data_IF_616950056097
#
_entry.id   IF_616950056097
#
_cell.length_a   1.000
_cell.length_b   1.000
_cell.length_c   1.000
_cell.angle_alpha   90.00
_cell.angle_beta   90.00
_cell.angle_gamma   90.00
#
_symmetry.space_group_name_H-M   'P 1'
#
loop_
_entity.id
_entity.type
_entity.pdbx_description
1 polymer ?
#
# COMPACT_ATOMS: atom_id res chain seq x y z
N UNK A 1 9.77 -2.60 8.55
CA UNK A 1 8.57 -2.77 7.39
C UNK A 1 9.28 -2.50 6.22
N UNK A 2 9.19 -2.95 5.02
CA UNK A 2 9.87 -2.78 3.79
C UNK A 2 8.71 -2.36 2.92
N UNK A 3 9.14 -0.88 2.05
CA UNK A 3 8.24 -0.41 0.96
C UNK A 3 8.66 -0.97 -0.41
N UNK A 4 8.37 -1.68 -1.10
CA UNK A 4 8.28 -1.64 -2.39
C UNK A 4 7.54 -0.96 -3.35
N UNK A 5 8.43 -0.16 -4.40
CA UNK A 5 7.35 -0.01 -5.52
C UNK A 5 7.91 -0.40 -6.89
N UNK A 6 7.11 -1.10 -7.66
CA UNK A 6 6.91 -0.89 -9.79
C UNK A 6 6.59 0.26 -9.85
N UNK A 7 7.41 1.48 -10.08
CA UNK A 7 7.14 3.02 -11.07
C UNK A 7 7.07 2.73 -12.27
N UNK A 8 6.09 2.79 -13.07
CA UNK A 8 5.62 2.71 -14.37
C UNK A 8 5.58 4.22 -14.75
N UNK A 9 5.71 4.44 -16.20
CA UNK A 9 5.23 5.52 -16.82
C UNK A 9 3.22 5.68 -16.43
N UNK A 10 3.06 5.39 -16.56
CA UNK A 10 1.61 5.53 -16.29
C UNK A 10 1.03 5.23 -15.26
N UNK A 11 1.24 3.61 -14.36
CA UNK A 11 0.65 3.43 -13.26
C UNK A 11 2.15 2.71 -11.94
N UNK A 12 2.06 3.49 -11.23
CA UNK A 12 2.38 2.65 -10.02
C UNK A 12 2.17 1.79 -8.89
N UNK A 13 2.55 0.44 -9.13
CA UNK A 13 2.32 -0.56 -7.69
C UNK A 13 2.85 -0.28 -6.48
N UNK A 14 2.31 -0.04 -5.35
CA UNK A 14 2.73 -0.30 -4.13
C UNK A 14 2.68 -1.09 -3.71
N UNK A 15 3.39 -1.35 -2.50
CA UNK A 15 3.42 -2.99 -1.77
C UNK A 15 4.09 -2.61 -0.16
N UNK A 16 3.59 -2.83 1.05
CA UNK A 16 4.31 -2.96 1.94
C UNK A 16 4.58 -4.54 2.53
N UNK A 17 5.69 -4.80 3.24
CA UNK A 17 5.56 -5.99 3.68
C UNK A 17 6.48 -5.88 5.07
N UNK A 18 6.21 -6.69 5.68
CA UNK A 18 6.24 -7.07 7.28
C UNK A 18 7.68 -8.36 7.61
N UNK A 19 8.71 -7.60 7.25
CA UNK A 19 9.61 -8.14 7.52
C UNK A 19 10.19 -9.22 8.61
N UNK A 20 9.60 -9.04 10.08
CA UNK A 20 9.95 -10.09 11.30
C UNK A 20 8.62 -11.18 10.90
N UNK A 21 8.04 -10.96 9.93
CA UNK A 21 7.52 -12.74 9.44
C UNK A 21 7.88 -12.76 8.14
N UNK A 22 8.23 -14.58 8.12
CA UNK A 22 8.80 -14.77 6.61
C UNK A 22 8.04 -14.92 5.80
N UNK A 23 6.31 -13.59 5.45
CA UNK A 23 5.37 -13.58 4.90
C UNK A 23 5.90 -12.96 3.73
N UNK A 24 6.18 -13.64 2.90
CA UNK A 24 6.09 -13.44 1.01
C UNK A 24 4.88 -12.63 0.73
N UNK A 25 4.43 -12.34 1.99
CA UNK A 25 2.69 -11.59 0.92
C UNK A 25 2.41 -10.04 1.72
N UNK A 26 2.35 -9.27 0.76
CA UNK A 26 2.45 -7.98 1.55
C UNK A 26 1.32 -7.31 2.85
N UNK A 27 1.21 -6.63 3.21
CA UNK A 27 0.27 -6.47 4.02
C UNK A 27 -0.39 -5.14 3.63
N UNK A 28 -0.52 -4.48 2.52
CA UNK A 28 -0.91 -3.59 1.90
C UNK A 28 -0.18 -3.29 0.31
N UNK A 29 -0.85 -3.44 -0.29
CA UNK A 29 -1.20 -3.12 -2.16
C UNK A 29 -2.04 -1.86 -2.22
N UNK A 30 -1.75 -1.17 -3.14
CA UNK A 30 -2.09 0.27 -4.27
C UNK A 30 -1.27 -0.10 -5.40
N UNK A 31 -2.26 0.39 -6.31
CA UNK A 31 -2.48 0.92 -7.88
C UNK A 31 -3.06 2.00 -8.10
N UNK A 32 -1.88 2.85 -8.35
CA UNK A 32 -2.37 4.68 -8.67
C UNK A 32 -1.95 5.00 -10.07
N UNK A 33 -2.00 6.09 -10.52
CA UNK A 33 -1.75 6.52 -11.71
C UNK A 33 -1.20 7.45 -11.87
N UNK A 34 -0.33 7.61 -12.53
CA UNK A 34 1.16 8.37 -12.55
C UNK A 34 0.64 9.78 -12.67
N UNK A 35 -0.32 10.03 -13.79
CA UNK A 35 -0.97 10.92 -14.05
C UNK A 35 -0.93 11.80 -13.14
N UNK A 36 -1.95 11.24 -12.33
CA UNK A 36 -2.97 11.88 -11.34
C UNK A 36 -2.03 12.58 -10.18
N UNK A 37 -0.77 12.42 -9.96
CA UNK A 37 0.11 13.09 -8.84
C UNK A 37 1.28 14.02 -9.63
N UNK A 38 1.65 14.69 -8.59
CA UNK A 38 2.94 15.96 -9.53
C UNK A 38 3.94 15.03 -8.90
N UNK A 39 4.34 13.87 -7.99
CA UNK A 39 5.67 13.60 -7.64
C UNK A 39 5.55 12.46 -7.17
N UNK A 40 6.33 11.33 -6.78
CA UNK A 40 6.13 10.13 -6.50
C UNK A 40 6.20 10.63 -5.14
N UNK A 41 6.83 11.53 -4.49
CA UNK A 41 6.65 11.75 -2.93
C UNK A 41 5.16 12.06 -2.32
N UNK A 42 4.00 12.26 -3.11
CA UNK A 42 2.94 12.80 -3.31
C UNK A 42 2.43 10.94 -3.13
N UNK A 43 2.58 10.60 -3.57
CA UNK A 43 2.09 8.93 -3.86
C UNK A 43 2.71 8.34 -2.50
N UNK A 44 4.11 8.44 -1.93
CA UNK A 44 4.09 7.87 -0.71
C UNK A 44 3.80 8.16 0.57
N UNK A 45 3.56 9.41 0.98
CA UNK A 45 2.69 10.20 1.68
C UNK A 45 1.43 10.01 1.85
N UNK A 46 0.70 9.90 0.34
CA UNK A 46 -0.72 9.28 0.84
C UNK A 46 -0.59 8.08 1.43
N UNK A 47 0.13 6.37 0.34
CA UNK A 47 -0.03 5.63 0.41
C UNK A 47 0.64 5.06 1.77
N UNK A 48 1.36 5.66 2.86
CA UNK A 48 1.40 5.30 4.22
C UNK A 48 0.61 6.48 4.92
N UNK A 49 0.15 7.54 4.58
CA UNK A 49 -1.11 8.00 5.80
C UNK A 49 -2.60 7.27 5.83
N UNK A 50 -2.92 6.55 4.63
CA UNK A 50 -4.29 6.15 4.51
C UNK A 50 -4.34 4.37 4.84
N UNK A 51 -5.04 4.52 5.95
CA UNK A 51 -5.21 2.89 6.43
C UNK A 51 -5.63 2.01 5.66
N UNK A 52 -5.18 0.82 5.15
CA UNK A 52 -5.24 0.04 4.17
C UNK A 52 -6.77 -0.69 4.16
N UNK A 53 -7.60 0.43 3.47
CA UNK A 53 -8.67 0.23 2.99
C UNK A 53 -8.90 -1.40 2.22
N UNK A 54 -9.68 -2.07 2.66
CA UNK A 54 -10.00 -3.59 2.32
C UNK A 54 -10.93 -3.51 0.81
N UNK A 55 -10.38 -3.03 -0.26
CA UNK A 55 -10.86 -3.45 -1.76
C UNK A 55 -9.95 -3.82 -2.84
N UNK A 56 -9.78 -5.30 -3.08
CA UNK A 56 -9.92 -5.66 -4.02
C UNK A 56 -10.73 -7.20 -4.31
N UNK A 57 -11.52 -7.40 -4.44
CA UNK A 57 -11.93 -8.69 -5.04
C UNK A 57 -13.52 -8.77 -5.53
N UNK A 58 -13.88 -9.12 -6.90
CA UNK A 58 -14.99 -9.08 -7.39
C UNK A 58 -16.24 -10.42 -7.13
N UNK A 59 -17.39 -9.95 -6.45
CA UNK A 59 -18.35 -11.06 -6.71
C UNK A 59 -18.20 -12.09 -5.87
N UNK A 60 -18.79 -11.83 -4.49
CA UNK A 60 -20.45 -12.96 -4.64
C UNK A 60 -21.11 -11.96 -3.80
N UNK A 61 -22.69 -12.67 -3.98
CA UNK A 61 -23.71 -11.21 -3.22
C UNK A 61 -24.03 -12.30 -1.68
N UNK A 62 -24.91 -11.33 -1.20
CA UNK A 62 -24.95 -11.31 0.30
C UNK A 62 -25.65 -12.13 0.96
N UNK A 63 -25.43 -12.69 1.96
CA UNK A 63 -26.24 -13.68 3.42
C UNK A 63 -25.42 -12.96 4.57
N UNK A 64 -26.71 -12.37 5.57
CA UNK A 64 -27.15 -12.30 7.03
C UNK A 64 -25.93 -11.50 8.21
N UNK A 65 -26.48 -10.47 8.35
CA UNK A 65 -26.47 -9.82 9.84
C UNK A 65 -25.73 -9.33 10.72
N UNK A 66 -25.52 -8.47 11.20
CA UNK A 66 -25.27 -7.85 12.64
C UNK A 66 -24.21 -7.62 13.43
N UNK A 67 -24.35 -5.96 13.83
CA UNK A 67 -24.56 -5.05 14.67
C UNK A 67 -22.76 -5.02 15.08
N UNK A 68 -22.24 -3.83 15.16
CA UNK A 68 -21.99 -2.97 16.12
C UNK A 68 -20.71 -3.29 16.75
N UNK A 69 -19.62 -2.42 16.59
CA UNK A 69 -18.72 -1.62 17.65
C UNK A 69 -17.51 -1.05 17.28
N UNK A 70 -18.35 0.34 17.43
CA UNK A 70 -17.63 1.40 16.48
C UNK A 70 -16.19 1.50 18.06
N UNK A 71 -15.47 0.97 18.30
CA UNK A 71 -14.25 1.62 18.60
C UNK A 71 -13.12 2.15 18.21
N UNK A 72 -13.15 3.47 18.92
CA UNK A 72 -12.24 4.38 17.80
C UNK A 72 -10.81 2.94 17.82
N UNK A 73 -10.83 3.21 16.53
CA UNK A 73 -9.63 2.02 16.26
C UNK A 73 -8.33 3.12 16.60
N UNK A 74 -7.59 3.16 17.31
CA UNK A 74 -6.07 3.69 17.23
C UNK A 74 -5.49 3.73 16.51
N UNK A 75 -4.89 4.37 15.64
CA UNK A 75 -3.77 4.12 14.35
C UNK A 75 -3.21 3.29 15.02
N UNK A 76 -3.19 2.21 13.99
CA UNK A 76 -2.03 1.00 14.08
C UNK A 76 -0.85 1.69 13.71
N UNK A 77 -0.19 1.93 14.83
CA UNK A 77 1.07 2.97 14.56
C UNK A 77 1.68 1.88 13.88
N UNK A 78 1.93 2.20 12.21
CA UNK A 78 2.90 1.14 11.05
C UNK A 78 4.14 0.81 12.29
N UNK A 79 4.70 0.13 12.08
CA UNK A 79 6.57 -0.53 12.79
C UNK A 79 7.59 0.68 11.46
N UNK A 80 8.29 1.30 11.95
CA UNK A 80 9.54 2.28 11.00
C UNK A 80 9.52 1.78 10.16
N UNK A 81 9.72 1.98 8.56
CA UNK A 81 10.06 1.33 7.01
C UNK A 81 11.68 1.19 7.61
N UNK A 82 12.56 -0.33 7.29
CA UNK A 82 13.88 -0.16 7.73
C UNK A 82 14.56 -0.34 5.98
N UNK A 83 13.79 -0.92 5.30
CA UNK A 83 14.40 -0.53 4.08
C UNK A 83 13.03 -0.30 2.87
N UNK A 84 13.96 0.06 1.77
CA UNK A 84 12.87 0.47 0.41
C UNK A 84 13.65 0.02 -0.95
N UNK A 85 12.72 -0.47 -1.43
CA UNK A 85 12.96 -0.61 -3.19
C UNK A 85 11.96 -0.22 -4.33
N UNK A 86 13.00 0.35 -5.18
CA UNK A 86 11.86 1.30 -6.34
C UNK A 86 12.88 0.58 -7.89
N UNK A 87 11.82 -0.26 -8.52
CA UNK A 87 11.71 -0.20 -10.07
C UNK A 87 11.09 1.20 -10.67
N UNK A 88 12.40 1.60 -12.02
CA UNK A 88 11.92 2.62 -12.37
C UNK A 88 12.44 2.26 -13.80
N UNK A 89 11.16 2.23 -14.99
CA UNK A 89 12.13 2.44 -16.24
C UNK A 89 13.22 3.43 -17.00
N UNK A 90 14.59 2.94 -16.75
CA UNK A 90 15.37 4.08 -16.87
C UNK A 90 16.82 3.52 -16.22
N UNK A 91 17.69 3.79 -16.62
CA UNK A 91 18.88 3.75 -15.93
C UNK A 91 18.91 4.25 -14.72
N UNK A 92 19.45 3.86 -13.70
CA UNK A 92 19.73 4.24 -12.46
C UNK A 92 21.23 4.56 -12.31
N UNK A 93 21.48 6.28 -12.28
CA UNK A 93 22.57 6.63 -11.84
C UNK A 93 22.78 6.95 -10.53
N UNK A 94 24.55 6.50 -9.94
CA UNK A 94 25.04 6.43 -8.76
C UNK A 94 25.95 7.79 -8.57
#
# INVERSE_FOLDING_TARGET
MILAADVGGTKINLALFDWEKERVEPIREDTVYTADYESFEEVLTEFLEEPASADSESEEAPDDRETLSSEPVSPTQLKPLTAACFGVPGPVLN
#
